data_IF_743761162168
#
_entry.id   IF_743761162168
#
_cell.length_a   1.000
_cell.length_b   1.000
_cell.length_c   1.000
_cell.angle_alpha   90.00
_cell.angle_beta   90.00
_cell.angle_gamma   90.00
#
_symmetry.space_group_name_H-M   'P 1'
#
loop_
_entity.id
_entity.type
_entity.pdbx_description
1 polymer ?
#
# COMPACT_ATOMS: atom_id res chain seq x y z
N UNK A 1 28.20 -11.01 -8.18
CA UNK A 1 28.12 -10.08 -9.17
C UNK A 1 28.03 -10.37 -10.26
N UNK A 2 27.37 -11.12 -11.25
CA UNK A 2 27.80 -10.97 -12.60
C UNK A 2 27.67 -9.64 -13.50
N UNK A 3 28.39 -10.11 -14.66
CA UNK A 3 28.42 -8.86 -15.37
C UNK A 3 28.07 -9.04 -17.13
N UNK A 4 27.33 -7.96 -17.73
CA UNK A 4 26.65 -8.54 -19.24
C UNK A 4 27.28 -7.53 -19.84
N UNK A 5 27.94 -7.47 -21.40
CA UNK A 5 28.33 -6.62 -21.94
C UNK A 5 27.30 -6.65 -22.90
N UNK A 6 27.37 -5.53 -23.42
CA UNK A 6 26.65 -4.89 -25.11
C UNK A 6 27.06 -4.25 -26.05
N UNK A 7 27.25 -4.80 -27.07
CA UNK A 7 27.48 -4.03 -28.15
C UNK A 7 26.58 -3.25 -29.11
N UNK A 8 26.25 -2.13 -29.17
CA UNK A 8 25.23 -1.48 -29.92
C UNK A 8 25.47 -1.17 -31.29
N UNK A 9 25.13 -2.68 -32.06
CA UNK A 9 25.59 -2.58 -33.50
C UNK A 9 24.36 -2.26 -34.79
N UNK A 10 23.27 -2.13 -33.78
CA UNK A 10 21.77 -1.85 -34.56
C UNK A 10 21.37 -0.43 -34.65
N UNK A 11 21.11 0.21 -35.52
CA UNK A 11 21.12 1.55 -36.07
C UNK A 11 19.72 2.40 -35.17
N UNK A 12 18.87 1.19 -35.10
CA UNK A 12 17.51 1.20 -34.77
C UNK A 12 17.91 1.51 -33.24
N UNK A 13 18.44 0.88 -32.23
CA UNK A 13 18.55 1.19 -30.64
C UNK A 13 19.34 2.81 -30.72
N UNK A 14 19.88 3.08 -31.93
CA UNK A 14 20.71 4.60 -31.99
C UNK A 14 19.67 5.76 -30.94
N UNK A 15 20.21 6.45 -30.30
CA UNK A 15 19.12 7.46 -29.71
C UNK A 15 18.49 6.96 -28.73
N UNK A 16 17.99 5.65 -28.34
CA UNK A 16 17.38 5.16 -27.36
C UNK A 16 18.27 5.05 -25.92
N UNK A 17 17.11 6.03 -24.97
CA UNK A 17 17.76 5.89 -23.68
C UNK A 17 18.60 4.74 -22.96
N UNK A 18 19.00 4.55 -22.56
CA UNK A 18 20.21 3.74 -21.98
C UNK A 18 18.62 2.94 -20.78
N UNK A 19 18.31 3.53 -20.30
CA UNK A 19 16.99 3.28 -18.94
C UNK A 19 16.29 2.42 -19.69
N UNK A 20 15.79 2.59 -20.97
CA UNK A 20 14.70 1.81 -21.76
C UNK A 20 15.36 0.95 -22.04
N UNK A 21 16.43 0.91 -23.25
CA UNK A 21 17.06 -0.13 -24.17
C UNK A 21 17.64 -1.46 -23.20
N UNK A 22 18.55 -1.45 -22.02
CA UNK A 22 18.77 -2.06 -21.19
C UNK A 22 17.58 -3.66 -20.69
N UNK A 23 16.46 -3.03 -20.64
CA UNK A 23 15.13 -4.01 -20.43
C UNK A 23 14.62 -4.60 -21.56
N UNK A 24 15.00 -3.43 -22.81
CA UNK A 24 14.67 -4.67 -23.90
C UNK A 24 15.51 -5.88 -24.69
N UNK A 25 16.98 -5.58 -24.10
CA UNK A 25 18.15 -6.54 -24.11
C UNK A 25 18.35 -7.48 -23.12
N UNK A 26 17.54 -7.43 -22.13
CA UNK A 26 17.29 -8.73 -21.24
C UNK A 26 16.00 -8.16 -20.15
N UNK A 27 15.57 -9.04 -20.54
CA UNK A 27 13.79 -9.30 -20.68
C UNK A 27 13.55 -9.77 -18.70
N UNK A 28 14.51 -9.69 -18.35
CA UNK A 28 14.83 -10.03 -16.88
C UNK A 28 14.70 -8.87 -15.67
N UNK A 29 15.45 -7.58 -16.08
CA UNK A 29 15.63 -6.23 -15.40
C UNK A 29 14.49 -5.67 -15.85
N UNK A 30 13.84 -4.87 -14.97
CA UNK A 30 13.04 -4.11 -14.63
C UNK A 30 13.48 -2.78 -15.40
N UNK A 31 12.85 -1.75 -15.69
CA UNK A 31 13.52 -0.07 -16.19
C UNK A 31 13.95 0.57 -14.62
N UNK A 32 13.07 -0.10 -13.74
CA UNK A 32 13.24 0.77 -12.56
C UNK A 32 15.02 0.21 -11.64
N UNK A 33 14.82 -0.91 -11.89
CA UNK A 33 16.21 -1.80 -11.50
C UNK A 33 17.40 -1.08 -12.20
N UNK A 34 18.01 -1.20 -14.00
CA UNK A 34 18.71 -0.44 -14.51
C UNK A 34 18.57 1.07 -14.10
N UNK A 35 17.42 1.85 -13.47
CA UNK A 35 17.95 3.48 -12.95
C UNK A 35 18.64 3.30 -11.63
N UNK A 36 18.36 2.19 -10.69
CA UNK A 36 18.94 1.91 -9.03
C UNK A 36 20.27 1.51 -9.55
N UNK A 37 21.00 1.00 -10.31
CA UNK A 37 22.01 0.29 -10.62
C UNK A 37 23.02 1.28 -11.72
N UNK A 38 22.23 2.37 -12.68
CA UNK A 38 23.01 3.48 -13.34
C UNK A 38 23.48 4.28 -12.05
N UNK A 39 22.57 4.38 -10.94
CA UNK A 39 22.48 5.98 -9.96
C UNK A 39 24.46 4.96 -8.77
N UNK A 40 23.73 3.69 -8.49
CA UNK A 40 24.60 3.19 -8.07
C UNK A 40 26.09 2.92 -8.50
N UNK A 41 26.01 3.22 -10.20
CA UNK A 41 27.36 3.31 -10.98
C UNK A 41 27.50 1.94 -11.13
N UNK A 42 27.21 1.30 -11.61
CA UNK A 42 27.24 -0.29 -11.98
C UNK A 42 26.44 -0.35 -13.38
N UNK A 43 26.53 0.70 -14.36
CA UNK A 43 26.20 0.81 -15.54
C UNK A 43 27.36 1.95 -16.22
N UNK A 44 28.24 1.30 -17.39
CA UNK A 44 28.80 2.34 -17.95
C UNK A 44 28.87 1.90 -19.48
N UNK A 45 29.24 3.38 -20.39
CA UNK A 45 29.21 2.85 -21.40
C UNK A 45 30.77 3.38 -21.99
N UNK A 46 31.70 2.61 -22.51
CA UNK A 46 32.57 3.11 -23.05
C UNK A 46 33.53 3.18 -21.84
N UNK A 47 33.80 2.70 -20.85
CA UNK A 47 34.24 2.71 -19.60
C UNK A 47 34.02 3.97 -18.63
N UNK A 48 33.21 4.53 -18.85
CA UNK A 48 32.27 5.97 -18.44
C UNK A 48 30.94 5.75 -17.99
N UNK A 49 30.99 5.95 -16.63
CA UNK A 49 29.12 6.40 -16.02
C UNK A 49 28.43 6.84 -16.68
N UNK A 50 27.33 6.58 -16.84
CA UNK A 50 25.91 7.32 -17.59
C UNK A 50 24.79 7.50 -16.52
N UNK A 51 24.50 8.59 -17.48
CA UNK A 51 22.73 8.68 -16.70
C UNK A 51 21.84 7.87 -17.28
N UNK A 52 20.64 7.81 -16.82
CA UNK A 52 19.50 6.97 -16.97
C UNK A 52 18.86 7.73 -17.92
N UNK A 53 19.20 8.80 -18.84
CA UNK A 53 18.67 9.19 -20.19
C UNK A 53 19.89 9.35 -21.12
N UNK A 54 21.09 8.79 -20.80
CA UNK A 54 22.01 8.45 -21.83
C UNK A 54 21.52 8.01 -23.26
N UNK A 55 21.60 8.75 -24.12
CA UNK A 55 20.90 8.53 -25.55
C UNK A 55 22.45 7.31 -26.11
N UNK A 56 22.51 6.07 -26.20
CA UNK A 56 23.30 5.03 -26.69
C UNK A 56 23.45 5.73 -28.29
N UNK A 57 24.91 5.26 -28.49
CA UNK A 57 25.08 5.66 -29.85
C UNK A 57 25.65 4.08 -30.53
N UNK A 58 25.63 4.21 -31.99
CA UNK A 58 26.49 3.26 -32.74
C UNK A 58 27.69 2.85 -31.96
N UNK A 59 28.20 1.46 -31.65
CA UNK A 59 29.37 0.92 -31.54
C UNK A 59 29.34 1.27 -30.31
N UNK A 60 29.04 1.98 -29.24
CA UNK A 60 28.43 2.12 -27.75
C UNK A 60 28.73 0.36 -27.44
N UNK A 61 29.90 0.46 -26.43
CA UNK A 61 29.87 -0.29 -25.53
C UNK A 61 29.24 -0.60 -24.04
N UNK A 62 28.64 -1.31 -23.62
CA UNK A 62 27.42 -0.83 -22.20
C UNK A 62 28.22 -2.19 -21.74
N UNK A 63 29.04 -2.59 -20.56
CA UNK A 63 28.85 -3.38 -19.30
C UNK A 63 27.80 -2.74 -18.11
N UNK A 64 26.85 -3.95 -17.86
CA UNK A 64 26.18 -3.53 -16.65
C UNK A 64 26.50 -4.38 -15.47
N UNK A 65 26.70 -4.46 -14.81
CA UNK A 65 27.46 -5.03 -13.45
C UNK A 65 26.12 -5.54 -12.38
N UNK A 66 25.31 -6.43 -12.84
CA UNK A 66 24.46 -6.73 -11.96
C UNK A 66 24.54 -6.95 -10.50
N UNK A 67 24.01 -5.79 -9.85
CA UNK A 67 24.12 -5.39 -8.18
C UNK A 67 23.55 -7.24 -7.59
N UNK A 68 24.04 -7.96 -7.33
CA UNK A 68 23.39 -8.91 -6.33
C UNK A 68 22.22 -8.21 -5.23
N UNK A 69 21.27 -8.84 -5.65
CA UNK A 69 19.94 -8.42 -4.91
C UNK A 69 20.35 -8.78 -3.25
N UNK A 70 20.86 -8.76 -3.07
CA UNK A 70 21.12 -8.77 -1.15
C UNK A 70 19.70 -8.56 -1.22
N UNK A 71 18.89 -9.49 -1.30
CA UNK A 71 17.29 -10.17 -0.94
C UNK A 71 18.09 -9.48 1.11
N UNK A 72 17.31 -8.94 1.62
CA UNK A 72 17.15 -8.32 2.70
C UNK A 72 16.55 -9.38 3.29
N UNK A 73 16.69 -10.46 3.65
CA UNK A 73 16.70 -11.41 4.41
C UNK A 73 15.12 -10.99 5.85
N UNK A 74 14.15 -11.32 5.73
CA UNK A 74 12.76 -10.80 6.25
C UNK A 74 12.98 -11.62 6.84
N UNK A 75 13.41 -10.76 7.97
CA UNK A 75 13.48 -11.73 9.70
C UNK A 75 12.61 -12.24 10.64
N UNK A 76 11.94 -13.06 10.70
CA UNK A 76 10.79 -13.26 11.84
C UNK A 76 11.32 -12.44 13.02
N UNK A 77 9.94 -11.31 13.51
CA UNK A 77 10.34 -10.72 14.57
C UNK A 77 9.13 -11.07 15.73
N UNK A 78 9.29 -11.30 17.11
CA UNK A 78 8.24 -11.14 17.79
C UNK A 78 7.64 -9.86 17.94
N UNK A 79 6.28 -9.60 17.61
CA UNK A 79 5.65 -8.22 17.61
C UNK A 79 4.51 -7.96 18.49
N UNK A 80 4.11 -9.69 19.21
CA UNK A 80 3.16 -9.40 19.72
C UNK A 80 2.07 -9.29 19.10
N UNK A 81 1.59 -9.61 17.90
CA UNK A 81 0.55 -9.59 16.92
C UNK A 81 -0.52 -10.07 17.64
N UNK A 82 -1.68 -9.47 17.31
CA UNK A 82 -3.21 -9.46 18.10
C UNK A 82 -3.95 -10.61 16.48
N UNK A 83 -4.26 -11.43 16.86
CA UNK A 83 -4.53 -12.87 16.43
C UNK A 83 -6.34 -12.80 16.35
N UNK A 84 -7.18 -12.06 15.53
CA UNK A 84 -8.72 -11.89 15.69
C UNK A 84 -9.28 -13.34 15.19
N UNK A 85 -8.18 -13.73 14.14
CA UNK A 85 -8.88 -15.38 13.90
C UNK A 85 -7.64 -15.86 12.97
N UNK A 86 -7.24 -17.49 13.24
CA UNK A 86 -6.67 -18.07 12.79
C UNK A 86 -7.09 -19.62 12.71
N UNK A 87 -6.95 -20.34 10.99
CA UNK A 87 -6.65 -21.59 11.01
C UNK A 87 -6.13 -22.10 10.63
N UNK A 88 -5.94 -23.18 9.48
CA UNK A 88 -5.14 -23.50 8.60
C UNK A 88 -4.61 -23.03 7.67
N UNK A 89 -5.99 -21.96 6.86
CA UNK A 89 -5.93 -21.73 5.64
C UNK A 89 -5.59 -20.15 5.65
N UNK A 90 -6.38 -19.45 6.61
CA UNK A 90 -6.39 -18.29 6.59
C UNK A 90 -6.14 -17.52 7.90
N UNK A 91 -5.92 -16.28 8.09
CA UNK A 91 -6.13 -15.42 9.84
C UNK A 91 -6.22 -14.09 8.97
N UNK A 92 -6.73 -13.50 10.68
CA UNK A 92 -7.40 -12.42 10.59
C UNK A 92 -6.31 -11.51 11.72
N UNK A 93 -5.69 -10.53 11.56
CA UNK A 93 -4.71 -10.16 11.99
C UNK A 93 -4.65 -8.29 12.28
N UNK A 94 -4.19 -8.04 13.22
CA UNK A 94 -4.84 -6.42 13.76
C UNK A 94 -3.28 -5.44 13.63
N UNK A 95 -3.19 -4.46 12.58
CA UNK A 95 -1.84 -3.99 12.76
C UNK A 95 -2.27 -2.75 13.31
N UNK A 96 -1.37 -2.32 14.51
CA UNK A 96 -1.18 -1.35 15.09
C UNK A 96 -0.73 0.26 14.25
N UNK A 97 -0.66 1.19 14.14
CA UNK A 97 -1.04 2.37 14.11
C UNK A 97 0.95 2.37 13.94
N UNK A 98 1.43 3.16 13.00
CA UNK A 98 2.85 3.53 12.78
C UNK A 98 3.56 2.11 12.55
N UNK A 99 2.91 0.96 11.99
CA UNK A 99 3.49 -0.06 11.26
C UNK A 99 3.42 -0.37 9.95
N UNK A 100 3.96 -0.54 8.74
CA UNK A 100 4.15 -0.95 7.59
C UNK A 100 3.80 -2.21 7.67
N UNK A 101 3.01 -2.63 6.49
CA UNK A 101 2.53 -4.16 6.37
C UNK A 101 3.62 -4.65 5.60
N UNK A 102 4.15 -4.59 5.02
CA UNK A 102 5.05 -5.28 4.22
C UNK A 102 6.60 -4.46 4.09
N UNK A 103 8.12 -4.87 3.60
CA UNK A 103 9.01 -4.06 3.98
C UNK A 103 9.36 -3.40 2.65
N UNK A 104 9.75 -1.93 2.69
CA UNK A 104 9.76 -1.18 1.63
C UNK A 104 11.29 -0.18 2.18
N UNK A 105 11.96 0.13 0.86
CA UNK A 105 13.34 1.08 1.51
C UNK A 105 12.77 2.12 2.75
N UNK A 106 13.69 1.81 3.54
CA UNK A 106 13.68 2.23 5.12
C UNK A 106 12.87 2.00 6.13
N UNK A 107 12.68 0.84 5.78
CA UNK A 107 11.70 -0.12 6.37
C UNK A 107 11.68 -1.53 6.10
N UNK A 108 12.72 -2.25 6.82
CA UNK A 108 12.80 -3.39 6.43
C UNK A 108 12.95 -4.44 7.77
N UNK A 109 12.54 -4.16 8.82
CA UNK A 109 11.79 -4.49 9.99
C UNK A 109 10.95 -3.82 10.96
N UNK A 110 10.76 -4.54 12.18
CA UNK A 110 8.98 -4.02 12.93
C UNK A 110 7.84 -3.54 11.43
N UNK A 111 8.02 -4.36 10.69
CA UNK A 111 6.92 -4.64 9.50
C UNK A 111 5.51 -5.88 10.22
N UNK A 112 4.03 -5.82 9.13
CA UNK A 112 3.50 -6.64 10.05
C UNK A 112 4.10 -8.03 9.59
N UNK A 113 4.99 -8.00 8.52
CA UNK A 113 5.24 -8.87 7.77
C UNK A 113 6.54 -10.16 9.02
N UNK A 114 7.25 -8.85 9.35
CA UNK A 114 8.34 -9.84 9.86
C UNK A 114 7.74 -10.64 11.31
N UNK A 115 5.99 -9.74 11.95
CA UNK A 115 5.62 -10.76 13.03
C UNK A 115 4.93 -11.42 12.35
N UNK A 116 4.15 -11.71 11.59
CA UNK A 116 3.45 -12.91 10.79
C UNK A 116 4.40 -14.00 10.55
N UNK A 117 5.57 -13.90 10.11
CA UNK A 117 6.65 -14.89 9.99
C UNK A 117 7.29 -15.70 11.22
N UNK A 118 6.91 -14.84 12.33
CA UNK A 118 7.80 -15.06 13.81
C UNK A 118 6.11 -15.86 14.76
N UNK A 119 4.84 -15.26 13.76
CA UNK A 119 3.59 -15.82 15.09
C UNK A 119 2.55 -16.80 14.34
N UNK A 120 2.95 -16.77 12.91
CA UNK A 120 1.79 -17.64 12.03
C UNK A 120 2.66 -18.62 11.14
N UNK A 121 2.67 -19.74 11.59
CA UNK A 121 3.00 -20.82 10.44
C UNK A 121 2.41 -21.36 9.27
N UNK A 122 3.56 -21.35 7.83
CA UNK A 122 2.74 -21.84 6.60
C UNK A 122 2.22 -20.46 6.22
N UNK A 123 3.15 -19.28 5.79
CA UNK A 123 2.31 -18.23 4.83
C UNK A 123 2.36 -19.24 3.64
N UNK A 124 1.55 -18.34 2.99
CA UNK A 124 1.66 -18.61 1.30
C UNK A 124 2.85 -17.42 0.70
N UNK A 125 3.78 -18.24 0.43
CA UNK A 125 4.94 -17.57 -0.81
C UNK A 125 4.18 -16.85 -2.35
N UNK A 126 3.15 -16.67 -2.44
CA UNK A 126 2.86 -16.58 -3.86
C UNK A 126 3.60 -14.95 -4.43
N UNK A 127 3.50 -14.12 -3.47
CA UNK A 127 4.17 -12.74 -3.35
C UNK A 127 5.60 -13.04 -3.42
N UNK A 128 5.96 -14.34 -3.06
CA UNK A 128 7.38 -13.98 -3.05
C UNK A 128 8.15 -14.15 -1.20
N UNK A 129 8.98 -13.96 -0.70
CA UNK A 129 9.37 -13.98 0.15
C UNK A 129 8.92 -12.46 1.02
N UNK A 130 9.40 -11.85 0.28
CA UNK A 130 8.91 -10.08 0.30
C UNK A 130 7.55 -9.96 1.42
N UNK A 131 6.82 -10.66 0.82
CA UNK A 131 4.93 -10.20 1.06
C UNK A 131 4.34 -11.96 1.16
N UNK A 132 4.83 -12.88 1.95
CA UNK A 132 4.20 -13.67 2.96
C UNK A 132 2.80 -13.97 2.84
N UNK A 133 1.69 -14.26 2.50
CA UNK A 133 0.66 -14.23 2.78
C UNK A 133 -0.51 -13.13 2.68
N UNK A 134 -0.16 -12.02 2.07
CA UNK A 134 -0.51 -10.43 2.39
C UNK A 134 -1.01 -10.58 0.87
N UNK A 135 -2.35 -10.49 0.94
CA UNK A 135 -3.57 -10.20 -0.29
C UNK A 135 -3.84 -8.71 -0.27
N UNK A 136 -3.74 -7.89 0.67
CA UNK A 136 -4.23 -6.49 0.75
C UNK A 136 -3.68 -5.69 1.79
N UNK A 137 -3.31 -4.42 1.94
CA UNK A 137 -2.70 -3.19 2.85
C UNK A 137 -3.19 -2.67 2.93
N UNK A 138 -3.38 -1.97 4.27
CA UNK A 138 -3.70 -0.49 4.80
C UNK A 138 -2.64 0.69 5.00
N UNK A 139 -2.27 1.95 5.03
CA UNK A 139 -1.49 2.62 5.24
C UNK A 139 -0.52 3.10 6.81
N UNK A 140 0.46 3.08 6.76
CA UNK A 140 1.39 3.17 8.01
C UNK A 140 0.67 3.58 9.57
N UNK A 141 0.08 4.31 9.01
CA UNK A 141 -0.81 5.61 10.25
C UNK A 141 -1.87 4.89 10.26
N UNK A 142 -2.36 3.75 9.17
CA UNK A 142 -4.38 3.33 9.54
C UNK A 142 -3.80 2.19 10.25
N UNK A 143 -4.75 1.66 11.64
CA UNK A 143 -4.56 0.93 12.68
C UNK A 143 -6.27 -0.41 11.43
N UNK A 144 -5.62 -1.37 12.39
CA UNK A 144 -7.32 -2.19 12.73
C UNK A 144 -6.75 -3.76 11.41
N UNK A 145 -7.85 -4.24 11.04
CA UNK A 145 -8.10 -5.38 10.18
C UNK A 145 -7.03 -5.90 9.36
N UNK A 146 -6.60 -6.87 8.52
CA UNK A 146 -5.96 -7.10 7.72
C UNK A 146 -6.55 -8.88 7.63
N UNK A 147 -6.64 -9.63 6.23
CA UNK A 147 -6.74 -11.05 6.20
C UNK A 147 -5.20 -11.54 5.60
N UNK A 148 -5.36 -12.25 6.11
CA UNK A 148 -3.68 -13.40 5.77
C UNK A 148 -4.30 -14.62 5.00
N UNK A 149 -3.34 -14.95 4.00
CA UNK A 149 -3.69 -15.96 3.62
C UNK A 149 -2.51 -17.05 4.08
N UNK A 150 -2.51 -18.73 4.43
CA UNK A 150 -1.61 -18.97 5.24
C UNK A 150 -1.24 -20.18 4.13
N UNK A 151 -1.80 -20.49 3.03
CA UNK A 151 -1.37 -21.27 1.62
C UNK A 151 -2.09 -20.70 0.48
N UNK A 152 -1.48 -21.60 -0.57
CA UNK A 152 -1.68 -20.59 -1.87
C UNK A 152 -2.99 -21.17 -2.78
N UNK A 153 -3.86 -21.86 -2.28
CA UNK A 153 -5.47 -22.08 -2.31
C UNK A 153 -5.65 -20.82 -1.56
N UNK A 154 -5.88 -20.44 -0.66
CA UNK A 154 -6.62 -19.08 0.45
C UNK A 154 -6.03 -17.87 -0.46
N UNK A 155 -4.85 -18.03 -0.86
CA UNK A 155 -4.17 -16.87 -1.62
C UNK A 155 -5.22 -16.38 -2.68
N UNK A 156 -4.93 -17.38 -3.49
CA UNK A 156 -5.90 -16.75 -4.76
C UNK A 156 -7.31 -17.00 -4.40
N UNK A 157 -8.06 -17.55 -3.80
CA UNK A 157 -9.62 -17.62 -3.73
C UNK A 157 -9.85 -16.00 -2.74
N UNK A 158 -9.06 -15.71 -2.02
CA UNK A 158 -8.80 -14.40 -0.95
C UNK A 158 -8.64 -13.06 -2.14
N UNK A 159 -7.90 -12.89 -3.14
CA UNK A 159 -7.57 -12.54 -4.04
C UNK A 159 -8.09 -11.94 -5.04
N UNK A 160 -9.37 -13.31 -5.54
CA UNK A 160 -10.40 -13.08 -6.20
C UNK A 160 -11.60 -12.47 -5.61
N UNK A 161 -12.10 -12.55 -4.08
CA UNK A 161 -12.78 -11.98 -4.17
C UNK A 161 -12.50 -10.49 -3.54
N UNK A 162 -11.47 -10.12 -3.66
CA UNK A 162 -11.16 -8.64 -3.51
C UNK A 162 -11.75 -7.81 -4.96
N UNK A 163 -11.36 -8.55 -5.95
CA UNK A 163 -11.12 -8.21 -7.39
C UNK A 163 -13.06 -8.31 -7.95
N UNK A 164 -13.43 -9.19 -7.47
CA UNK A 164 -15.14 -9.63 -7.43
C UNK A 164 -15.69 -8.07 -6.47
N UNK A 165 -14.76 -8.00 -5.85
CA UNK A 165 -15.44 -6.54 -5.25
C UNK A 165 -16.44 -7.67 -3.79
N UNK A 166 -16.28 -8.57 -3.58
CA UNK A 166 -17.28 -9.36 -2.27
C UNK A 166 -16.48 -9.01 -0.77
N UNK A 167 -15.69 -9.05 -0.64
CA UNK A 167 -14.87 -8.81 1.20
C UNK A 167 -15.33 -7.35 1.09
N UNK A 168 -16.04 -7.83 2.33
CA UNK A 168 -16.49 -6.20 3.04
C UNK A 168 -15.52 -5.72 4.18
N UNK A 169 -15.08 -4.49 3.96
CA UNK A 169 -14.26 -3.94 4.25
C UNK A 169 -14.53 -2.63 4.61
N UNK A 170 -14.81 -2.27 5.90
CA UNK A 170 -15.22 -0.72 6.62
C UNK A 170 -14.28 -0.55 7.43
N UNK A 171 -14.29 1.02 7.51
CA UNK A 171 -13.55 1.82 8.30
C UNK A 171 -13.79 2.58 8.46
N UNK A 172 -13.59 3.29 10.21
CA UNK A 172 -14.27 4.51 10.91
C UNK A 172 -13.31 5.85 10.96
N UNK A 173 -13.30 6.94 10.24
CA UNK A 173 -12.76 7.95 9.68
C UNK A 173 -13.15 9.22 10.41
N UNK A 174 -12.64 9.97 11.02
CA UNK A 174 -13.04 11.41 11.28
C UNK A 174 -12.33 12.10 10.19
N UNK A 175 -13.45 13.37 10.36
CA UNK A 175 -12.86 14.12 8.75
C UNK A 175 -13.27 15.40 9.62
N UNK A 176 -12.60 16.51 8.78
CA UNK A 176 -13.13 18.27 9.05
C UNK A 176 -14.39 18.49 8.26
N UNK A 177 -14.92 19.28 9.02
CA UNK A 177 -16.00 20.10 8.58
C UNK A 177 -17.47 19.05 8.57
N UNK A 178 -18.45 19.66 8.38
CA UNK A 178 -19.80 18.95 8.37
C UNK A 178 -20.58 17.87 7.19
N UNK A 179 -20.13 16.74 7.10
CA UNK A 179 -21.12 16.47 6.03
C UNK A 179 -22.44 16.55 5.49
N UNK A 180 -22.72 17.55 4.89
CA UNK A 180 -24.51 17.68 4.63
C UNK A 180 -25.84 16.31 4.21
N UNK A 181 -24.74 15.27 4.25
CA UNK A 181 -25.64 13.91 3.16
C UNK A 181 -25.29 13.30 4.77
N UNK A 182 -26.56 12.23 5.04
CA UNK A 182 -26.24 11.37 6.35
C UNK A 182 -25.65 10.00 5.88
N UNK A 183 -25.42 9.90 4.16
CA UNK A 183 -24.30 8.46 3.07
C UNK A 183 -23.98 8.80 2.05
N UNK A 184 -22.99 8.78 1.15
CA UNK A 184 -23.21 8.97 -0.27
C UNK A 184 -21.96 8.24 -0.93
N UNK A 185 -22.03 7.79 -2.08
CA UNK A 185 -20.87 6.96 -2.95
C UNK A 185 -20.40 8.06 -3.64
N UNK A 186 -18.51 8.22 -3.19
CA UNK A 186 -17.79 8.42 -3.95
C UNK A 186 -17.40 7.36 -5.28
N UNK A 187 -17.58 7.77 -6.21
CA UNK A 187 -16.65 7.42 -7.47
C UNK A 187 -16.20 7.81 -8.37
N UNK A 188 -14.35 7.78 -8.13
CA UNK A 188 -13.87 8.80 -8.74
C UNK A 188 -12.48 8.13 -8.56
N UNK A 189 -11.85 7.85 -10.03
CA UNK A 189 -10.73 7.05 -10.04
C UNK A 189 -9.27 7.58 -9.58
N UNK A 190 -8.54 7.08 -9.13
CA UNK A 190 -7.42 7.20 -8.06
C UNK A 190 -6.39 7.07 -8.89
N UNK A 191 -5.47 7.86 -9.56
CA UNK A 191 -3.70 7.62 -9.54
C UNK A 191 -3.04 8.41 -9.04
N UNK A 192 -1.62 8.59 -9.62
CA UNK A 192 -0.47 9.21 -8.93
C UNK A 192 -0.67 10.89 -9.24
N UNK A 193 -0.42 11.94 -7.87
CA UNK A 193 -0.92 13.05 -8.44
C UNK A 193 0.93 13.81 -9.67
N UNK A 194 -0.03 13.93 -10.78
CA UNK A 194 1.18 14.95 -11.72
C UNK A 194 1.57 15.72 -10.97
N UNK A 195 1.92 16.71 -9.96
CA UNK A 195 2.41 17.82 -9.08
C UNK A 195 3.12 17.09 -7.85
N UNK A 196 3.04 16.01 -7.39
CA UNK A 196 3.61 15.57 -6.52
C UNK A 196 3.44 13.60 -6.35
N UNK A 197 4.66 12.99 -7.11
CA UNK A 197 4.79 11.83 -7.19
C UNK A 197 4.53 10.88 -6.10
N UNK A 198 4.42 11.43 -5.03
CA UNK A 198 4.72 10.63 -3.72
C UNK A 198 3.37 10.89 -2.59
N UNK A 199 2.49 11.20 -3.52
CA UNK A 199 0.67 11.43 -3.05
C UNK A 199 0.16 11.00 -4.46
N UNK A 200 -1.65 10.58 -3.91
CA UNK A 200 -2.53 10.08 -4.70
C UNK A 200 -3.36 11.30 -5.19
N UNK A 201 -4.05 11.23 -6.34
CA UNK A 201 -5.15 11.85 -6.16
C UNK A 201 -6.40 11.41 -7.10
N UNK A 202 -7.39 12.20 -7.40
CA UNK A 202 -8.71 11.94 -8.61
C UNK A 202 -8.05 12.82 -9.29
N UNK A 203 -7.59 11.52 -10.49
CA UNK A 203 -7.24 12.00 -11.80
C UNK A 203 -8.30 10.98 -12.97
N UNK A 204 -8.29 11.61 -14.51
CA UNK A 204 -9.37 10.83 -15.13
C UNK A 204 -8.63 9.89 -15.67
N UNK A 205 -7.24 9.65 -15.82
CA UNK A 205 -6.67 8.31 -16.10
C UNK A 205 -6.05 7.84 -14.74
N UNK A 206 -6.83 7.86 -13.62
CA UNK A 206 -6.87 7.08 -12.95
C UNK A 206 -7.41 5.55 -13.03
N UNK A 207 -6.85 4.55 -11.98
CA UNK A 207 -7.83 3.40 -11.66
C UNK A 207 -9.04 3.41 -11.20
N UNK A 208 -10.48 2.91 -11.39
CA UNK A 208 -11.68 3.19 -11.04
C UNK A 208 -11.34 2.70 -9.27
N UNK A 209 -11.90 3.63 -8.53
CA UNK A 209 -11.89 4.06 -7.01
C UNK A 209 -13.25 4.18 -6.35
N UNK A 210 -13.85 3.18 -5.59
CA UNK A 210 -15.61 3.81 -5.33
C UNK A 210 -15.42 3.38 -3.62
N UNK A 211 -15.95 4.32 -2.87
CA UNK A 211 -15.87 4.24 -1.51
C UNK A 211 -17.35 4.64 -0.91
N UNK A 212 -17.86 3.77 -0.18
CA UNK A 212 -19.55 4.71 0.32
C UNK A 212 -18.67 4.67 1.71
N UNK A 213 -20.08 5.77 2.21
CA UNK A 213 -20.24 6.30 3.59
C UNK A 213 -21.01 6.75 4.26
N UNK A 214 -21.10 6.15 5.55
CA UNK A 214 -22.47 7.10 5.91
C UNK A 214 -21.73 7.88 7.07
N UNK A 215 -22.82 8.65 7.59
CA UNK A 215 -22.35 9.46 8.97
C UNK A 215 -22.50 8.80 10.21
N UNK A 216 -21.86 8.73 11.16
CA UNK A 216 -22.12 8.33 12.50
C UNK A 216 -22.42 9.31 13.45
N UNK A 217 -21.56 10.25 13.33
CA UNK A 217 -21.88 10.96 14.23
C UNK A 217 -21.45 12.55 13.54
N UNK A 218 -21.75 13.73 14.11
CA UNK A 218 -22.06 14.77 13.78
C UNK A 218 -21.40 16.09 14.56
N UNK A 219 -20.42 16.82 14.71
CA UNK A 219 -19.48 17.59 15.74
C UNK A 219 -20.07 18.80 15.11
N UNK A 220 -19.06 19.68 16.12
CA UNK A 220 -19.62 21.32 15.59
C UNK A 220 -18.81 21.47 14.09
N UNK A 221 -17.20 21.18 14.10
CA UNK A 221 -16.24 20.96 13.22
C UNK A 221 -15.79 20.09 12.39
N UNK A 222 -16.59 19.13 12.99
CA UNK A 222 -15.94 17.31 12.19
C UNK A 222 -17.32 16.57 11.89
N UNK A 223 -16.75 15.58 11.18
CA UNK A 223 -17.93 14.53 10.86
C UNK A 223 -17.01 13.45 11.28
N UNK A 224 -17.70 12.19 12.12
CA UNK A 224 -17.24 10.81 12.05
C UNK A 224 -18.14 9.83 10.70
N UNK A 225 -17.40 9.51 10.36
CA UNK A 225 -18.20 8.33 9.11
C UNK A 225 -17.39 6.70 9.35
N UNK A 226 -18.34 6.14 9.02
CA UNK A 226 -18.09 4.78 8.43
C UNK A 226 -18.20 4.32 6.65
N UNK A 227 -16.61 4.18 6.42
CA UNK A 227 -16.21 3.91 5.06
C UNK A 227 -16.55 2.69 4.93
N UNK A 228 -16.79 2.28 3.41
CA UNK A 228 -17.40 0.84 3.32
C UNK A 228 -16.10 0.81 1.70
N UNK A 229 -15.42 0.10 1.80
CA UNK A 229 -14.56 -0.13 0.10
C UNK A 229 -14.93 -1.42 -0.86
N UNK A 230 -15.42 -0.93 -2.23
CA UNK A 230 -15.62 -1.61 -2.78
C UNK A 230 -13.67 -2.00 -3.44
N UNK A 231 -13.02 -0.92 -4.08
CA UNK A 231 -11.55 -1.25 -4.48
C UNK A 231 -10.82 -0.85 -3.17
N UNK A 232 -9.17 -0.99 -3.05
CA UNK A 232 -8.29 -0.97 -2.59
C UNK A 232 -7.43 0.00 -3.16
N UNK A 233 -7.86 1.61 -3.55
CA UNK A 233 -6.68 1.79 -4.04
C UNK A 233 -5.32 2.73 -2.76
N UNK A 234 -4.22 2.71 -2.99
CA UNK A 234 -3.48 3.59 -2.63
C UNK A 234 -4.51 4.87 -1.84
N UNK A 235 -4.26 5.30 -0.51
CA UNK A 235 -4.68 6.23 0.16
C UNK A 235 -6.05 6.35 0.16
N UNK A 236 -6.96 5.55 -0.55
CA UNK A 236 -8.47 5.77 -1.33
C UNK A 236 -9.43 6.08 0.03
N UNK A 237 -9.40 6.08 0.28
CA UNK A 237 -10.31 7.29 1.69
C UNK A 237 -9.86 8.16 1.94
N UNK A 238 -8.55 8.39 2.43
CA UNK A 238 -7.78 9.74 2.41
C UNK A 238 -8.25 10.94 0.85
N UNK A 239 -8.11 10.22 -0.32
CA UNK A 239 -7.91 10.86 -1.14
C UNK A 239 -9.09 11.23 -1.39
N UNK A 240 -10.04 10.34 -1.42
CA UNK A 240 -11.69 10.12 -1.69
C UNK A 240 -12.31 11.53 -0.61
N UNK A 241 -11.61 11.34 0.87
CA UNK A 241 -12.63 12.31 1.53
C UNK A 241 -11.73 13.90 1.08
N UNK A 242 -10.81 13.93 0.73
CA UNK A 242 -10.12 15.21 0.47
C UNK A 242 -10.65 15.75 -0.52
N UNK A 243 -11.37 14.93 -1.49
CA UNK A 243 -11.60 14.78 -2.85
C UNK A 243 -13.11 15.54 -3.12
N UNK A 244 -13.89 15.35 -1.98
CA UNK A 244 -15.10 16.04 -1.40
C UNK A 244 -15.30 17.08 -0.90
N UNK A 245 -14.27 17.78 -0.53
CA UNK A 245 -13.88 18.48 0.71
C UNK A 245 -13.56 18.33 2.23
N UNK A 246 -14.35 17.26 2.38
CA UNK A 246 -13.91 16.43 4.06
C UNK A 246 -12.44 16.28 4.30
N UNK A 247 -10.97 16.35 4.29
CA UNK A 247 -10.41 15.79 4.51
C UNK A 247 -10.17 14.97 5.75
N UNK A 248 -9.41 14.29 6.34
CA UNK A 248 -9.50 13.33 7.65
C UNK A 248 -8.23 14.31 8.25
N UNK A 249 -8.91 13.93 9.24
CA UNK A 249 -8.43 14.60 10.88
C UNK A 249 -6.79 14.05 10.63
N UNK A 250 -5.79 14.92 11.32
CA UNK A 250 -4.64 14.15 11.02
C UNK A 250 -3.88 13.90 10.23
N UNK A 251 -4.02 13.92 9.20
CA UNK A 251 -3.90 13.31 7.90
C UNK A 251 -2.68 14.39 7.01
N UNK A 252 -1.23 13.76 8.00
CA UNK A 252 -0.28 14.79 7.09
C UNK A 252 -0.09 14.81 5.63
N UNK A 253 -0.73 14.13 4.80
CA UNK A 253 -0.42 14.43 3.82
C UNK A 253 -1.48 14.99 2.40
N UNK A 254 -2.64 14.84 3.15
CA UNK A 254 -4.06 15.04 2.77
C UNK A 254 -4.86 16.27 3.13
N UNK A 255 -4.27 16.05 4.96
CA UNK A 255 -5.06 17.42 5.75
C UNK A 255 -4.81 18.32 5.69
N UNK A 256 -5.73 19.63 5.83
CA UNK A 256 -5.03 20.77 6.58
C UNK A 256 -3.68 20.95 7.44
N UNK A 257 -3.08 22.18 7.09
CA UNK A 257 -1.86 22.11 8.12
C UNK A 257 -2.09 22.58 9.24
N UNK A 258 -3.67 22.85 9.74
CA UNK A 258 -4.01 22.96 10.85
C UNK A 258 -5.15 21.58 11.38
N UNK A 259 -4.37 20.96 12.02
CA UNK A 259 -5.48 19.50 12.31
C UNK A 259 -5.23 19.04 13.72
N UNK A 260 -5.90 18.40 14.60
CA UNK A 260 -6.19 17.68 15.78
C UNK A 260 -4.51 16.88 15.70
N UNK A 261 -3.83 16.70 16.36
CA UNK A 261 -2.56 15.44 16.47
C UNK A 261 -3.49 14.17 17.29
N UNK A 262 -3.24 13.39 16.17
CA UNK A 262 -3.64 11.63 16.63
C UNK A 262 -2.43 11.24 16.02
N UNK A 263 -1.24 11.65 15.58
CA UNK A 263 0.08 10.57 15.36
C UNK A 263 -0.39 9.59 13.95
N UNK A 264 -0.67 10.93 12.75
CA UNK A 264 -1.36 10.45 11.49
C UNK A 264 -2.73 10.36 11.00
N UNK A 265 -3.28 10.19 9.95
CA UNK A 265 -4.62 9.93 9.82
C UNK A 265 -6.00 9.24 10.84
N UNK A 266 -6.70 9.68 11.44
CA UNK A 266 -7.74 9.26 11.76
C UNK A 266 -8.76 8.58 11.01
N UNK A 267 -8.06 7.01 11.27
CA UNK A 267 -8.54 6.35 9.83
C UNK A 267 -8.35 4.95 10.45
N UNK A 268 -9.30 4.20 11.09
CA UNK A 268 -9.56 2.96 11.04
C UNK A 268 -10.22 1.54 10.63
N UNK A 269 -9.98 0.57 10.11
CA UNK A 269 -9.78 -0.71 9.49
C UNK A 269 -10.51 -0.97 10.92
N UNK A 270 -11.56 -1.10 10.82
CA UNK A 270 -12.51 -1.70 12.04
C UNK A 270 -13.15 -2.81 11.84
N UNK A 271 -13.54 -3.34 10.57
CA UNK A 271 -14.44 -4.39 10.26
C UNK A 271 -13.76 -5.25 8.58
N UNK A 272 -13.51 -6.40 8.55
CA UNK A 272 -13.56 -7.28 7.28
C UNK A 272 -13.72 -8.15 7.75
N UNK A 273 -15.07 -8.88 6.36
CA UNK A 273 -15.65 -10.00 6.33
C UNK A 273 -15.66 -10.67 4.58
N UNK A 274 -15.06 -11.88 5.32
CA UNK A 274 -15.14 -12.73 3.77
C UNK A 274 -15.29 -14.05 3.76
N UNK A 275 -15.86 -14.73 2.51
CA UNK A 275 -16.08 -15.75 2.51
C UNK A 275 -14.76 -17.00 2.41
N UNK A 276 -14.76 -17.67 3.67
CA UNK A 276 -13.87 -18.52 3.87
C UNK A 276 -13.45 -19.37 2.74
N UNK A 277 -12.10 -19.10 1.96
CA UNK A 277 -11.59 -19.53 0.41
C UNK A 277 -11.67 -21.06 0.11
N UNK A 278 -11.72 -22.15 1.42
CA UNK A 278 -12.09 -23.22 1.25
C UNK A 278 -13.46 -23.79 1.64
N UNK A 279 -13.63 -23.54 2.47
CA UNK A 279 -15.33 -24.07 3.42
C UNK A 279 -16.22 -23.50 3.35
N UNK A 280 -15.77 -21.74 2.70
CA UNK A 280 -17.34 -21.70 1.99
C UNK A 280 -18.09 -20.87 3.40
N UNK A 281 -17.79 -21.06 4.45
CA UNK A 281 -18.12 -20.59 5.68
C UNK A 281 -17.82 -18.84 5.49
N UNK A 282 -18.68 -17.88 5.53
CA UNK A 282 -18.55 -16.17 5.96
C UNK A 282 -17.95 -16.49 7.09
N UNK A 283 -16.62 -15.58 7.31
CA UNK A 283 -15.73 -14.87 8.55
C UNK A 283 -16.01 -13.26 8.17
N UNK A 284 -16.60 -12.82 9.68
CA UNK A 284 -16.11 -11.46 9.98
C UNK A 284 -15.75 -11.49 11.09
N UNK A 285 -14.74 -10.51 11.40
CA UNK A 285 -13.95 -10.21 12.79
C UNK A 285 -14.15 -8.44 12.62
N UNK A 286 -15.06 -7.85 13.88
CA UNK A 286 -14.54 -6.41 14.18
C UNK A 286 -13.64 -6.08 15.35
N UNK A 287 -12.79 -4.97 15.18
CA UNK A 287 -11.76 -4.23 15.99
C UNK A 287 -12.28 -2.88 16.61
N UNK A 288 -12.07 -2.97 17.54
CA UNK A 288 -12.73 -1.77 18.37
C UNK A 288 -11.69 -0.39 18.16
N UNK A 289 -12.26 0.24 18.44
CA UNK A 289 -10.95 1.45 17.71
C UNK A 289 -10.26 1.59 19.01
N UNK A 290 -8.78 2.91 18.85
CA UNK A 290 -7.56 2.52 19.11
C UNK A 290 -8.12 3.04 20.60
N UNK A 291 -7.22 3.28 21.92
CA UNK A 291 -7.44 4.38 23.19
C UNK A 291 -7.36 5.90 22.28
N UNK A 292 -6.35 6.46 21.51
CA UNK A 292 -6.07 7.31 20.85
C UNK A 292 -7.35 8.06 20.12
N UNK A 293 -7.83 7.16 19.72
CA UNK A 293 -8.85 8.10 18.97
C UNK A 293 -10.36 7.89 19.54
N UNK A 294 -10.46 6.36 20.76
CA UNK A 294 -11.93 6.89 21.56
C UNK A 294 -11.46 8.16 22.33
N UNK A 295 -10.08 8.93 22.84
CA UNK A 295 -10.00 9.65 23.58
C UNK A 295 -9.73 11.53 22.95
N UNK A 296 -9.93 11.50 21.79
CA UNK A 296 -9.82 12.29 20.76
C UNK A 296 -11.67 12.07 20.51
N UNK A 297 -12.22 11.38 19.98
CA UNK A 297 -13.86 11.69 20.21
C UNK A 297 -14.17 12.25 20.88
N UNK A 298 -13.62 11.71 22.52
CA UNK A 298 -14.34 11.61 23.85
C UNK A 298 -14.11 13.81 24.14
N UNK A 299 -13.14 14.13 23.85
CA UNK A 299 -12.65 15.48 24.12
C UNK A 299 -13.36 16.57 22.93
N UNK A 300 -13.93 15.60 21.69
CA UNK A 300 -14.77 16.33 20.85
C UNK A 300 -16.12 16.63 21.75
N UNK A 301 -16.13 15.81 21.97
CA UNK A 301 -18.14 15.55 22.39
C UNK A 301 -17.93 16.36 23.75
N UNK A 302 -17.01 16.58 24.78
CA UNK A 302 -16.75 17.31 25.69
C UNK A 302 -16.31 18.99 25.19
N UNK A 303 -15.88 18.76 24.59
CA UNK A 303 -15.71 20.50 24.35
C UNK A 303 -17.31 21.50 23.36
N UNK A 304 -17.58 20.43 22.55
CA UNK A 304 -18.92 20.12 21.86
C UNK A 304 -20.21 20.66 22.05
N UNK A 305 -20.39 20.17 23.56
CA UNK A 305 -21.22 20.07 24.45
C UNK A 305 -21.67 20.85 25.16
#
# INVERSE_FOLDING_TARGET
METYEFNITDKEQTGMRVDKLLPELNSDWSRNQIQDWIKAGLVVANDKFVKSNYKVKLNDHIVVTEKEVVEADILPENLNLDIYYEDDDVAVVYKPKGMVVHPSPGHYTNTLVNGLMYQIKNLSGINGEIRPGIVHRIDMDTSGLLMVAKNDIAHRGLVEQLMDKSVKRKYIALVHGNIPHDYGTIDAPIGRNKNDRQSMAVVDDGKEAVTHFNVLEHFKNYTLVECQLETGRTHQIRVHMKYIGFPLVGDPKYGPKKTLDIGGQALHAGLIGFEHPVTGEYIERHAELPQDFEDLLDTIRKRDA
#
